data_IF_039299807953
#
_entry.id   IF_039299807953
#
_cell.length_a   1.000
_cell.length_b   1.000
_cell.length_c   1.000
_cell.angle_alpha   90.00
_cell.angle_beta   90.00
_cell.angle_gamma   90.00
#
_symmetry.space_group_name_H-M   'P 1'
#
loop_
_entity.id
_entity.type
_entity.pdbx_description
1 polymer ?
#
# COMPACT_ATOMS: atom_id res chain seq x y z
N UNK A 1 -0.34 20.59 -10.80
CA UNK A 1 -1.30 21.45 -9.50
C UNK A 1 0.16 21.10 -8.30
N UNK A 2 0.60 22.20 -6.79
CA UNK A 2 0.77 21.48 -6.26
C UNK A 2 0.20 21.79 -5.05
N UNK A 3 -1.21 20.46 -4.58
CA UNK A 3 -1.61 20.62 -3.86
C UNK A 3 -0.53 19.79 -2.71
N UNK A 4 -1.34 20.92 -1.27
CA UNK A 4 -0.26 20.21 -0.30
C UNK A 4 -0.73 19.09 0.47
N UNK A 5 -0.01 18.02 0.89
CA UNK A 5 -0.44 16.80 1.44
C UNK A 5 -1.12 17.10 2.34
N UNK A 6 -1.73 17.74 3.06
CA UNK A 6 -2.23 18.07 4.08
C UNK A 6 -3.86 18.04 3.27
N UNK A 7 -4.23 19.35 2.37
CA UNK A 7 -5.63 19.29 1.60
C UNK A 7 -5.82 18.29 0.66
N UNK A 8 -4.46 17.27 0.14
CA UNK A 8 -4.71 16.15 -0.32
C UNK A 8 -5.36 15.37 0.54
N UNK A 9 -4.53 14.86 1.58
CA UNK A 9 -5.11 14.00 3.05
C UNK A 9 -6.86 14.25 3.50
N UNK A 10 -6.80 15.85 3.95
CA UNK A 10 -8.31 16.01 3.66
C UNK A 10 -9.45 16.01 3.16
N UNK A 11 -9.39 16.67 1.84
CA UNK A 11 -10.63 15.97 0.91
C UNK A 11 -10.70 14.69 0.78
N UNK A 12 -9.59 13.65 0.55
CA UNK A 12 -9.59 12.29 0.64
C UNK A 12 -9.85 11.39 1.29
N UNK A 13 -10.28 11.75 3.11
CA UNK A 13 -10.19 11.22 4.34
C UNK A 13 -11.73 11.95 4.26
N UNK A 14 -12.01 12.94 4.03
CA UNK A 14 -13.75 13.91 4.10
C UNK A 14 -14.24 13.13 3.20
N UNK A 15 -14.26 12.66 1.61
CA UNK A 15 -14.90 11.96 0.96
C UNK A 15 -15.45 11.22 1.31
N UNK A 16 -13.98 9.56 2.04
CA UNK A 16 -14.27 8.64 2.09
C UNK A 16 -15.35 8.84 3.25
N UNK A 17 -15.36 9.35 4.01
CA UNK A 17 -16.38 9.33 5.12
C UNK A 17 -17.43 10.12 4.88
N UNK A 18 -17.22 10.87 4.05
CA UNK A 18 -19.44 11.21 3.20
C UNK A 18 -19.64 10.25 2.55
N UNK A 19 -19.02 9.36 2.01
CA UNK A 19 -19.54 8.25 0.83
C UNK A 19 -20.01 7.28 1.88
N UNK A 20 -18.85 6.90 2.64
CA UNK A 20 -19.67 5.82 3.76
C UNK A 20 -21.00 6.19 4.27
N UNK A 21 -21.10 7.36 4.88
CA UNK A 21 -22.10 7.58 5.44
C UNK A 21 -23.60 7.85 4.61
N UNK A 22 -23.63 8.61 3.28
CA UNK A 22 -24.37 8.29 2.25
C UNK A 22 -25.17 7.03 1.71
N UNK A 23 -23.74 6.34 1.28
CA UNK A 23 -24.11 5.23 0.42
C UNK A 23 -24.40 3.83 1.16
N UNK A 24 -24.08 4.00 2.74
CA UNK A 24 -23.80 2.62 3.44
C UNK A 24 -23.01 1.88 2.86
N UNK A 25 -22.16 2.10 1.71
CA UNK A 25 -20.62 1.12 1.95
C UNK A 25 -19.98 1.26 2.53
N UNK A 26 -20.32 -0.20 3.19
CA UNK A 26 -19.45 -0.53 4.65
C UNK A 26 -18.34 -1.49 3.68
N UNK A 27 -17.19 -0.89 3.37
CA UNK A 27 -16.39 -1.91 3.32
C UNK A 27 -15.92 -2.67 4.13
N UNK A 28 -15.62 -3.98 4.41
CA UNK A 28 -14.98 -4.63 5.75
C UNK A 28 -14.11 -3.36 6.38
N UNK A 29 -14.52 -4.01 7.42
CA UNK A 29 -13.66 -2.92 9.17
C UNK A 29 -12.39 -2.95 8.62
N UNK A 30 -11.66 -1.33 8.59
CA UNK A 30 -10.38 -1.42 8.29
C UNK A 30 -9.93 -2.12 6.87
N UNK A 31 -11.06 -2.02 5.78
CA UNK A 31 -9.78 -2.11 4.62
C UNK A 31 -9.42 -1.23 3.84
N UNK A 32 -8.11 -1.17 3.58
CA UNK A 32 -7.51 0.25 2.65
C UNK A 32 -7.18 -0.32 1.86
N UNK A 33 -6.14 0.65 0.74
CA UNK A 33 -5.74 0.56 -0.65
C UNK A 33 -4.27 -0.21 -0.24
N UNK A 34 -4.21 -1.41 -0.47
CA UNK A 34 -2.71 -2.19 0.59
C UNK A 34 -1.95 -2.72 -0.74
N UNK A 35 -0.94 -2.41 -1.25
CA UNK A 35 -0.32 -2.67 -2.25
C UNK A 35 0.64 -3.69 -2.31
N UNK A 36 0.57 -4.42 -0.85
CA UNK A 36 1.44 -5.46 -0.87
C UNK A 36 0.22 -6.49 -0.82
N UNK A 37 -0.76 -5.85 0.51
CA UNK A 37 -1.93 -7.22 0.19
C UNK A 37 -2.21 -7.63 -1.11
N UNK A 38 -2.92 -6.48 -1.47
CA UNK A 38 -3.54 -6.71 -3.19
C UNK A 38 -2.97 -7.18 -4.07
N UNK A 39 -1.67 -6.98 -3.80
CA UNK A 39 -0.44 -8.14 -4.66
C UNK A 39 -0.62 -9.25 -4.59
N UNK A 40 -0.46 -9.59 -3.15
CA UNK A 40 -0.53 -11.17 -2.70
C UNK A 40 -1.90 -12.02 -3.24
N UNK A 41 -3.24 -11.09 -2.89
CA UNK A 41 -4.54 -11.33 -3.61
C UNK A 41 -4.86 -11.54 -4.59
N UNK A 42 -3.81 -10.97 -5.54
CA UNK A 42 -3.94 -10.52 -7.17
C UNK A 42 -3.32 -12.03 -7.62
N UNK A 43 -1.81 -12.27 -7.28
CA UNK A 43 -1.09 -13.17 -7.25
C UNK A 43 -1.93 -14.81 -6.83
N UNK A 44 -2.52 -14.88 -5.60
CA UNK A 44 -3.34 -16.02 -5.18
C UNK A 44 -4.51 -16.24 -6.33
N UNK A 45 -4.67 -15.30 -6.27
CA UNK A 45 -6.46 -15.56 -7.45
C UNK A 45 -5.80 -16.52 -8.54
N UNK A 46 -4.53 -15.82 -9.38
CA UNK A 46 -3.80 -15.99 -10.57
C UNK A 46 -3.64 -17.86 -10.48
N UNK A 47 -2.92 -18.04 -8.91
CA UNK A 47 -2.46 -19.49 -9.05
C UNK A 47 -3.45 -20.15 -8.49
N UNK A 48 -4.54 -19.67 -7.95
CA UNK A 48 -5.31 -20.51 -7.63
C UNK A 48 -6.19 -21.00 -9.01
N UNK A 49 -6.34 -19.95 -10.42
CA UNK A 49 -6.84 -20.58 -10.86
C UNK A 49 -6.27 -21.51 -12.40
N UNK A 50 -4.94 -21.04 -12.14
CA UNK A 50 -4.14 -22.13 -12.56
C UNK A 50 -3.49 -22.92 -12.30
N UNK A 51 -3.32 -23.35 -10.95
CA UNK A 51 -2.65 -24.36 -10.39
C UNK A 51 -3.85 -24.91 -9.30
N UNK A 52 -4.94 -24.47 -9.34
CA UNK A 52 -6.14 -25.30 -8.80
C UNK A 52 -5.79 -25.39 -7.51
N UNK A 53 -4.75 -24.82 -6.90
CA UNK A 53 -4.40 -24.58 -5.41
C UNK A 53 -5.59 -23.73 -4.86
N UNK A 54 -5.31 -23.74 -3.12
CA UNK A 54 -6.51 -23.25 -2.38
C UNK A 54 -5.81 -22.01 -1.12
N UNK A 55 -4.76 -21.43 -1.89
CA UNK A 55 -4.28 -19.69 -1.34
C UNK A 55 -5.22 -19.28 -0.27
N UNK A 56 -4.60 -18.75 0.79
CA UNK A 56 -5.51 -17.51 1.19
C UNK A 56 -5.88 -16.53 0.42
N UNK A 57 -7.04 -16.05 0.53
CA UNK A 57 -7.29 -14.70 0.01
C UNK A 57 -8.46 -13.91 0.77
N UNK A 58 -8.38 -12.67 0.63
CA UNK A 58 -9.65 -11.92 1.37
C UNK A 58 -10.71 -12.03 0.82
N UNK A 59 -12.07 -12.06 1.26
CA UNK A 59 -13.66 -11.89 1.02
C UNK A 59 -13.38 -10.90 -0.20
N UNK A 60 -13.10 -10.15 -0.15
CA UNK A 60 -13.48 -9.75 -1.32
C UNK A 60 -12.68 -9.75 -2.50
N UNK A 61 -11.52 -10.47 -2.51
CA UNK A 61 -10.49 -10.98 -3.60
C UNK A 61 -11.33 -12.16 -4.12
N UNK A 62 -12.45 -13.00 -3.72
CA UNK A 62 -12.26 -13.63 -3.96
C UNK A 62 -13.76 -13.63 -5.24
N UNK A 63 -14.42 -12.28 -5.29
CA UNK A 63 -16.10 -12.07 -5.74
C UNK A 63 -15.23 -11.36 -7.38
N UNK A 64 -14.06 -10.31 -6.76
CA UNK A 64 -13.45 -9.94 -7.93
C UNK A 64 -11.61 -9.86 -7.83
N UNK A 65 -11.45 -9.91 -8.90
CA UNK A 65 -9.95 -9.86 -9.06
C UNK A 65 -9.60 -8.22 -8.96
N UNK A 66 -8.53 -8.55 -7.77
CA UNK A 66 -8.44 -6.88 -7.31
C UNK A 66 -7.18 -6.15 -8.17
N UNK A 67 -7.82 -5.65 -9.35
CA UNK A 67 -6.69 -4.83 -9.91
C UNK A 67 -6.24 -3.51 -9.88
N UNK A 68 -6.38 -3.18 -8.70
CA UNK A 68 -6.18 -1.57 -8.16
C UNK A 68 -5.19 -1.73 -8.18
N UNK A 69 -3.59 -2.78 -7.86
CA UNK A 69 -2.19 -2.23 -8.22
C UNK A 69 -2.55 -2.20 -9.59
N UNK A 70 -2.66 -3.10 -10.78
CA UNK A 70 -2.66 -2.89 -11.93
C UNK A 70 -3.23 -1.09 -12.74
N UNK A 71 -4.36 -0.38 -11.81
CA UNK A 71 -4.99 0.57 -11.86
C UNK A 71 -4.04 1.80 -10.98
N UNK A 72 -3.20 1.42 -10.16
CA UNK A 72 -2.59 2.00 -9.26
C UNK A 72 -1.57 2.63 -10.56
N UNK A 73 -0.92 1.33 -11.08
CA UNK A 73 0.22 1.61 -11.94
C UNK A 73 0.06 2.57 -13.55
N UNK A 74 -1.19 2.00 -13.72
CA UNK A 74 -1.57 2.80 -15.21
C UNK A 74 -1.77 4.00 -14.77
N UNK A 75 -2.20 4.36 -13.56
CA UNK A 75 -2.83 5.83 -13.61
C UNK A 75 -1.76 6.85 -12.49
N UNK A 76 -0.91 6.41 -12.30
CA UNK A 76 1.01 6.53 -11.67
C UNK A 76 1.13 7.07 -13.28
N UNK A 77 1.69 6.21 -13.84
CA UNK A 77 2.44 5.70 -15.29
C UNK A 77 1.58 7.05 -16.65
N UNK A 78 0.16 7.14 -16.48
CA UNK A 78 -0.61 8.31 -17.18
C UNK A 78 -0.14 9.80 -16.32
N UNK A 79 -0.46 9.59 -15.43
CA UNK A 79 0.06 11.05 -14.37
C UNK A 79 1.48 11.51 -14.63
N UNK A 80 2.09 10.71 -14.75
CA UNK A 80 3.81 10.96 -14.73
C UNK A 80 4.00 11.15 -16.35
N UNK A 81 3.30 10.81 -17.20
CA UNK A 81 3.35 11.48 -18.53
C UNK A 81 2.73 12.68 -18.96
N UNK A 82 1.60 12.84 -18.47
CA UNK A 82 0.60 13.60 -18.51
C UNK A 82 1.61 15.13 -18.26
N UNK A 83 2.35 14.85 -16.64
CA UNK A 83 3.04 16.07 -16.11
C UNK A 83 4.74 16.21 -16.58
N UNK A 84 5.00 15.07 -17.70
CA UNK A 84 6.17 15.39 -17.93
C UNK A 84 7.60 15.21 -16.96
N UNK A 85 7.19 14.57 -16.06
CA UNK A 85 8.16 14.27 -14.45
C UNK A 85 8.55 12.74 -14.62
N UNK A 86 8.50 11.29 -15.44
CA UNK A 86 8.79 10.38 -15.90
C UNK A 86 10.19 10.44 -16.04
N UNK A 87 10.69 9.92 -15.27
CA UNK A 87 12.21 9.83 -14.73
C UNK A 87 12.57 8.56 -14.87
N UNK A 88 13.24 7.61 -15.61
CA UNK A 88 14.47 6.04 -15.05
C UNK A 88 15.01 6.55 -13.97
N UNK A 89 15.15 6.03 -13.03
CA UNK A 89 16.38 5.78 -11.70
C UNK A 89 16.68 4.80 -11.71
N UNK A 90 17.87 4.38 -11.84
CA UNK A 90 18.48 2.78 -11.30
C UNK A 90 19.31 3.48 -9.87
N UNK A 91 18.65 2.13 -9.03
CA UNK A 91 19.17 1.99 -7.80
C UNK A 91 21.03 1.46 -7.49
N UNK A 92 21.63 2.65 -6.52
CA UNK A 92 22.76 2.19 -6.24
C UNK A 92 23.99 1.31 -6.66
N UNK A 93 22.70 0.15 -5.81
CA UNK A 93 23.30 -1.49 -6.10
C UNK A 93 21.69 -2.23 -6.11
N UNK A 94 21.78 -2.82 -7.43
CA UNK A 94 20.30 -3.65 -7.63
C UNK A 94 19.90 -5.13 -7.08
N UNK A 95 21.31 -5.55 -6.56
CA UNK A 95 21.17 -6.74 -5.84
C UNK A 95 20.51 -6.45 -3.86
N UNK A 96 21.17 -5.24 -3.58
CA UNK A 96 20.71 -4.91 -2.34
C UNK A 96 19.20 -4.63 -2.31
N UNK A 97 19.07 -3.90 -3.55
CA UNK A 97 17.30 -3.05 -3.24
C UNK A 97 16.79 -3.74 -3.66
N UNK A 98 16.85 -5.36 -4.37
CA UNK A 98 16.24 -6.26 -4.62
C UNK A 98 15.70 -7.52 -3.25
N UNK A 99 16.87 -7.53 -2.76
CA UNK A 99 16.74 -8.18 -0.84
C UNK A 99 15.92 -7.24 -0.23
N UNK A 100 15.94 -5.95 -0.64
CA UNK A 100 15.59 -5.13 0.60
C UNK A 100 14.34 -4.98 0.36
N UNK A 101 13.61 -5.20 -1.41
CA UNK A 101 12.56 -5.38 -1.34
C UNK A 101 11.70 -6.79 -1.15
N UNK A 102 12.41 -8.01 -0.94
CA UNK A 102 11.92 -9.02 -0.42
C UNK A 102 11.24 -8.96 0.96
N UNK A 103 12.41 -8.28 1.58
CA UNK A 103 12.10 -8.36 3.17
C UNK A 103 10.97 -7.42 3.35
N UNK A 104 11.06 -6.05 2.63
CA UNK A 104 10.00 -5.29 3.00
C UNK A 104 8.50 -6.03 2.49
N UNK A 105 8.24 -6.73 1.53
CA UNK A 105 7.39 -7.49 0.92
C UNK A 105 6.97 -8.68 2.34
N UNK A 106 7.77 -9.17 2.64
CA UNK A 106 7.43 -10.33 3.58
C UNK A 106 7.12 -9.64 4.81
N UNK A 107 7.92 -8.52 5.50
CA UNK A 107 7.52 -8.07 6.61
C UNK A 107 6.34 -7.40 7.06
N UNK A 108 5.81 -6.80 5.30
CA UNK A 108 4.45 -6.01 5.30
C UNK A 108 3.56 -7.12 5.47
N UNK A 109 3.73 -8.13 4.94
CA UNK A 109 2.26 -9.19 4.90
C UNK A 109 2.37 -9.69 6.69
N UNK A 110 3.66 -9.88 7.17
CA UNK A 110 3.21 -10.49 8.46
C UNK A 110 2.25 -9.40 9.39
N UNK A 111 2.84 -7.95 9.33
CA UNK A 111 2.08 -7.10 10.15
C UNK A 111 1.22 -5.82 9.70
N UNK A 112 1.12 -5.92 8.20
CA UNK A 112 0.15 -5.30 7.90
C UNK A 112 0.73 -3.65 6.89
N UNK A 113 1.32 -3.90 6.25
CA UNK A 113 2.57 -2.16 6.29
C UNK A 113 1.89 -1.62 5.42
N UNK A 114 0.87 -1.25 5.52
CA UNK A 114 0.60 -0.25 4.34
C UNK A 114 -0.38 0.71 5.33
N UNK A 115 0.48 2.30 5.22
CA UNK A 115 0.37 3.22 6.15
C UNK A 115 -1.24 4.10 5.75
N UNK A 116 -1.79 3.57 5.29
CA UNK A 116 -3.45 4.00 4.89
C UNK A 116 -4.23 2.76 5.95
N UNK A 117 -3.92 1.49 5.43
CA UNK A 117 -4.62 0.46 6.37
C UNK A 117 -4.51 0.67 7.76
N UNK A 118 -3.36 0.89 8.20
CA UNK A 118 -2.91 1.00 9.69
C UNK A 118 -3.36 2.19 10.49
N UNK A 119 -3.26 3.62 9.40
CA UNK A 119 -4.18 4.41 9.80
C UNK A 119 -5.41 4.38 10.34
N UNK A 120 -6.17 3.84 9.28
CA UNK A 120 -7.83 3.79 9.38
C UNK A 120 -7.80 2.10 10.58
N UNK A 121 -7.18 1.36 10.98
CA UNK A 121 -7.20 0.39 11.59
C UNK A 121 -7.13 0.96 13.44
N UNK A 122 -6.02 1.90 13.47
CA UNK A 122 -5.74 2.93 14.08
C UNK A 122 -6.81 3.86 14.72
N UNK A 123 -7.61 4.53 14.06
CA UNK A 123 -8.93 4.92 13.86
C UNK A 123 -10.00 4.39 14.51
N UNK A 124 -10.18 2.78 14.31
CA UNK A 124 -11.32 1.97 14.70
C UNK A 124 -10.63 1.49 16.12
N UNK A 125 -9.71 2.03 16.56
CA UNK A 125 -9.26 1.88 18.30
C UNK A 125 -7.95 0.96 17.86
N UNK A 126 -7.67 0.20 17.01
CA UNK A 126 -6.93 -0.89 17.33
C UNK A 126 -5.47 -0.42 17.62
N UNK A 127 -5.04 -0.88 18.97
CA UNK A 127 -3.40 -0.74 19.43
C UNK A 127 -2.34 -0.75 19.22
N UNK A 128 -2.37 -2.52 18.42
CA UNK A 128 -1.81 -2.85 17.62
C UNK A 128 -1.35 -2.37 16.33
N UNK A 129 -2.31 -1.83 15.47
CA UNK A 129 -2.07 -0.52 14.54
C UNK A 129 -1.08 0.73 14.83
N UNK A 130 -1.67 0.85 16.22
CA UNK A 130 -1.23 2.25 16.14
C UNK A 130 0.70 2.07 16.43
N UNK A 131 0.78 0.64 17.53
CA UNK A 131 2.43 0.69 17.62
C UNK A 131 2.55 0.00 16.35
N UNK A 132 2.26 -0.32 15.27
CA UNK A 132 3.09 -0.80 13.86
C UNK A 132 3.07 0.42 13.01
N UNK A 133 2.07 1.60 12.96
CA UNK A 133 2.50 2.92 12.42
C UNK A 133 3.74 3.33 12.74
N UNK A 134 4.09 3.76 14.39
CA UNK A 134 4.84 4.20 14.78
C UNK A 134 6.63 3.62 14.51
N UNK A 135 6.22 2.03 14.95
CA UNK A 135 7.16 1.57 14.61
C UNK A 135 7.74 1.90 12.87
N UNK A 136 6.53 1.49 12.12
CA UNK A 136 7.23 2.00 10.71
C UNK A 136 8.15 3.44 10.33
N UNK A 137 6.98 4.17 10.87
CA UNK A 137 7.95 5.73 11.06
C UNK A 137 9.26 5.86 11.61
N UNK A 138 9.80 4.82 12.16
CA UNK A 138 10.83 4.95 13.25
C UNK A 138 11.54 4.47 11.95
N UNK A 139 11.16 3.14 11.37
CA UNK A 139 12.00 2.22 10.32
C UNK A 139 12.23 3.30 9.28
N UNK A 140 11.48 4.19 8.75
CA UNK A 140 11.87 4.59 7.48
C UNK A 140 13.06 5.77 7.60
N UNK A 141 12.68 6.48 9.43
CA UNK A 141 13.96 7.44 9.50
C UNK A 141 15.02 6.84 9.69
N UNK A 142 15.19 5.72 10.59
CA UNK A 142 16.56 4.38 10.83
C UNK A 142 16.91 5.01 8.98
N UNK A 143 16.39 4.31 8.14
CA UNK A 143 16.61 3.51 6.75
C UNK A 143 17.26 4.59 6.27
N UNK A 144 16.29 5.91 6.47
CA UNK A 144 16.23 6.97 5.47
C UNK A 144 18.42 7.59 5.54
N UNK A 145 18.42 7.72 7.25
CA UNK A 145 19.19 8.61 7.67
C UNK A 145 20.90 7.60 7.49
N UNK A 146 20.80 6.58 7.25
CA UNK A 146 21.59 5.21 7.95
C UNK A 146 22.33 4.48 6.29
N UNK A 147 20.65 4.44 5.88
CA UNK A 147 21.21 4.09 3.89
C UNK A 147 21.28 4.95 3.28
N UNK A 148 20.41 5.88 3.43
CA UNK A 148 20.66 7.09 2.01
C UNK A 148 21.69 8.54 1.62
N UNK A 149 21.94 8.65 3.50
CA UNK A 149 22.89 9.50 4.19
C UNK A 149 24.28 9.14 4.65
N UNK A 150 24.40 7.92 4.63
CA UNK A 150 25.62 7.65 5.31
C UNK A 150 26.28 7.21 3.81
N UNK A 151 25.63 6.60 2.87
CA UNK A 151 26.27 6.14 1.41
C UNK A 151 27.18 4.99 1.51
N UNK A 152 26.37 3.71 2.25
CA UNK A 152 26.87 2.68 2.46
C UNK A 152 26.15 1.68 1.19
#
# INVERSE_FOLDING_TARGET
MRISPLVAGFIGGFSAALLQAFFKVSPPPAYGICIACHTRDLVNWIVNHIAGTTLGMAPVSKVFPVLTVVGIFIGALIGAFAHKEFKIKQTHNPVIGFVLGILVLNFALLMGGCPLRETIRTAYGDVIAFISLIAMFVGVIVASEVYLKKNL
#
